data_IF_502244953347
#
_entry.id   IF_502244953347
#
_cell.length_a   1.000
_cell.length_b   1.000
_cell.length_c   1.000
_cell.angle_alpha   90.00
_cell.angle_beta   90.00
_cell.angle_gamma   90.00
#
_symmetry.space_group_name_H-M   'P 1'
#
loop_
_entity.id
_entity.type
_entity.pdbx_description
1 polymer ?
#
# COMPACT_ATOMS: atom_id res chain seq x y z
N UNK A 1 -64.77 12.03 37.17
CA UNK A 1 -64.26 12.41 35.87
C UNK A 1 -62.36 11.80 36.62
N UNK A 2 -62.13 10.15 36.15
CA UNK A 2 -61.12 9.51 36.57
C UNK A 2 -59.61 9.84 35.84
N UNK A 3 -59.14 10.29 36.17
CA UNK A 3 -57.64 10.26 35.42
C UNK A 3 -57.07 9.20 35.88
N UNK A 4 -56.86 8.16 34.56
CA UNK A 4 -55.70 7.16 34.10
C UNK A 4 -54.27 7.36 34.66
N UNK A 5 -53.74 7.41 35.53
CA UNK A 5 -52.22 7.05 35.68
C UNK A 5 -51.67 6.37 34.46
N UNK A 6 -51.16 6.86 33.73
CA UNK A 6 -49.90 6.15 32.73
C UNK A 6 -49.03 6.08 34.07
N UNK A 7 -48.56 4.52 33.71
CA UNK A 7 -47.03 4.04 34.40
C UNK A 7 -46.08 4.61 33.23
N UNK A 8 -45.74 5.23 33.98
CA UNK A 8 -43.81 5.48 32.80
C UNK A 8 -42.98 4.15 34.02
N UNK A 9 -42.40 3.46 32.71
CA UNK A 9 -41.67 2.64 32.79
C UNK A 9 -40.08 3.23 32.35
N UNK A 10 -39.36 3.97 33.81
CA UNK A 10 -37.88 4.20 33.44
C UNK A 10 -36.99 3.02 33.64
N UNK A 11 -35.49 3.07 32.79
CA UNK A 11 -35.20 2.46 33.02
C UNK A 11 -33.92 2.66 34.33
N UNK A 12 -33.68 1.39 34.81
CA UNK A 12 -32.67 1.23 35.88
C UNK A 12 -31.12 1.92 35.71
N UNK A 13 -30.66 2.50 36.93
CA UNK A 13 -29.38 2.61 36.75
C UNK A 13 -28.85 1.59 36.64
N UNK A 14 -28.72 0.41 36.97
CA UNK A 14 -28.27 -0.44 36.35
C UNK A 14 -28.16 -1.34 35.61
N UNK A 15 -29.20 -1.27 34.55
CA UNK A 15 -29.62 -1.55 33.31
C UNK A 15 -28.82 -0.42 32.24
N UNK A 16 -29.06 1.07 32.53
CA UNK A 16 -27.62 1.68 31.75
C UNK A 16 -26.19 1.63 31.73
N UNK A 17 -26.33 1.35 32.89
CA UNK A 17 -24.90 1.11 33.21
C UNK A 17 -23.97 -0.67 32.49
N UNK A 18 -24.82 -1.52 32.45
CA UNK A 18 -24.67 -2.78 31.99
C UNK A 18 -24.88 -2.02 30.36
N UNK A 19 -25.55 -1.66 30.15
CA UNK A 19 -25.34 -1.07 28.52
C UNK A 19 -24.32 -0.61 27.84
N UNK A 20 -24.04 0.64 28.53
CA UNK A 20 -22.53 1.00 28.43
C UNK A 20 -21.46 -0.09 27.98
N UNK A 21 -21.61 -0.72 29.34
CA UNK A 21 -20.27 -1.69 29.71
C UNK A 21 -20.12 -2.70 28.36
N UNK A 22 -21.60 -3.28 28.05
CA UNK A 22 -21.00 -3.89 26.90
C UNK A 22 -20.77 -3.52 25.36
N UNK A 23 -21.31 -1.79 25.26
CA UNK A 23 -20.96 -1.16 23.95
C UNK A 23 -19.59 -1.00 24.19
N UNK A 24 -19.04 -0.84 25.56
CA UNK A 24 -17.31 -0.50 25.70
C UNK A 24 -16.79 -1.79 24.92
N UNK A 25 -17.03 -3.24 25.32
CA UNK A 25 -16.34 -4.33 25.14
C UNK A 25 -16.53 -4.56 23.12
N UNK A 26 -18.05 -4.20 22.94
CA UNK A 26 -17.95 -4.25 21.20
C UNK A 26 -16.86 -3.61 20.73
N UNK A 27 -16.89 -2.14 21.27
CA UNK A 27 -16.51 -0.91 20.85
C UNK A 27 -14.89 -1.53 20.66
N UNK A 28 -13.99 -1.95 21.90
CA UNK A 28 -12.57 -2.42 21.61
C UNK A 28 -12.70 -3.69 20.82
N UNK A 29 -13.18 -4.61 20.57
CA UNK A 29 -13.15 -5.56 19.65
C UNK A 29 -13.21 -5.12 18.10
N UNK A 30 -14.02 -4.46 17.72
CA UNK A 30 -14.11 -3.62 16.86
C UNK A 30 -12.81 -2.63 16.01
N UNK A 31 -12.34 -1.89 17.19
CA UNK A 31 -10.93 -1.08 16.44
C UNK A 31 -9.87 -1.79 16.70
N UNK A 32 -9.94 -2.94 17.08
CA UNK A 32 -8.52 -4.29 16.89
C UNK A 32 -8.16 -4.58 15.64
N UNK A 33 -10.11 -4.93 14.82
CA UNK A 33 -10.56 -6.01 13.89
C UNK A 33 -10.25 -4.51 12.61
N UNK A 34 -10.40 -3.40 13.50
CA UNK A 34 -10.39 -2.43 11.91
C UNK A 34 -8.58 -1.89 11.54
N UNK A 35 -7.95 -2.81 12.54
CA UNK A 35 -6.27 -1.92 12.43
C UNK A 35 -5.91 -3.20 11.40
N UNK A 36 -6.40 -4.05 10.96
CA UNK A 36 -5.46 -5.38 10.19
C UNK A 36 -6.07 -5.00 8.72
N UNK A 37 -7.48 -4.77 8.86
CA UNK A 37 -8.23 -4.48 7.52
C UNK A 37 -7.90 -3.41 6.60
N UNK A 38 -7.46 -2.28 7.30
CA UNK A 38 -6.74 -0.93 6.80
C UNK A 38 -5.10 -1.61 6.06
N UNK A 39 -4.38 -2.10 6.73
CA UNK A 39 -3.15 -2.64 6.62
C UNK A 39 -3.41 -3.29 4.70
N UNK A 40 -4.19 -4.32 5.03
CA UNK A 40 -4.66 -5.15 3.58
C UNK A 40 -5.38 -4.08 2.78
N UNK A 41 -6.08 -3.64 3.05
CA UNK A 41 -6.35 -2.41 1.59
C UNK A 41 -5.63 -1.76 1.29
N UNK A 42 -4.79 -1.14 2.18
CA UNK A 42 -3.34 -0.09 1.45
C UNK A 42 -2.27 -0.92 0.92
N UNK A 43 -2.29 -2.67 1.20
CA UNK A 43 -1.13 -3.25 0.49
C UNK A 43 -1.82 -3.67 -0.53
N UNK A 44 -3.36 -3.63 -0.97
CA UNK A 44 -4.08 -4.21 -2.26
C UNK A 44 -3.84 -2.72 -3.36
N UNK A 45 -3.89 -1.47 -2.61
CA UNK A 45 -3.54 -0.28 -3.53
C UNK A 45 -2.27 -0.13 -4.00
N UNK A 46 -1.13 -0.71 -3.31
CA UNK A 46 0.22 -0.29 -3.39
C UNK A 46 0.69 -1.51 -4.74
N UNK A 47 -0.32 -2.92 -4.31
CA UNK A 47 -0.01 -4.10 -5.73
C UNK A 47 -0.59 -3.22 -7.18
N UNK A 48 -1.39 -2.59 -6.87
CA UNK A 48 -2.44 -2.07 -8.01
C UNK A 48 -2.20 -1.16 -8.89
N UNK A 49 -1.27 -0.27 -8.49
CA UNK A 49 -0.72 1.16 -8.43
C UNK A 49 0.66 0.79 -9.18
N UNK A 50 1.49 -0.39 -8.50
CA UNK A 50 2.70 -1.00 -9.46
C UNK A 50 2.40 -1.67 -10.28
N UNK A 51 1.31 -2.33 -10.65
CA UNK A 51 0.99 -3.22 -11.45
C UNK A 51 0.55 -2.18 -12.66
N UNK A 52 0.07 -1.33 -12.72
CA UNK A 52 -0.07 -0.23 -13.36
C UNK A 52 0.79 0.75 -13.95
N UNK A 53 1.21 1.18 -13.20
CA UNK A 53 2.84 1.90 -13.64
C UNK A 53 3.81 1.06 -14.14
N UNK A 54 3.74 -0.51 -14.11
CA UNK A 54 5.21 -1.47 -14.61
C UNK A 54 4.36 -1.69 -16.08
N UNK A 55 3.24 -1.60 -16.26
CA UNK A 55 2.61 -1.83 -17.12
C UNK A 55 2.83 -0.93 -18.08
N UNK A 56 2.82 0.49 -17.69
CA UNK A 56 2.99 1.74 -18.58
C UNK A 56 4.61 1.68 -18.93
N UNK A 57 5.70 1.47 -18.26
CA UNK A 57 6.77 1.90 -18.34
C UNK A 57 7.60 0.45 -18.97
N UNK A 58 6.99 -0.24 -18.96
CA UNK A 58 7.41 -2.11 -19.47
C UNK A 58 6.60 -2.44 -20.60
N UNK A 59 5.78 -1.33 -20.98
CA UNK A 59 4.83 -2.16 -22.26
C UNK A 59 5.92 -2.47 -23.64
N UNK A 60 6.50 -1.99 -23.94
CA UNK A 60 7.69 -2.21 -24.90
C UNK A 60 8.93 -2.87 -24.62
N UNK A 61 9.84 -2.05 -24.47
CA UNK A 61 11.18 -1.78 -23.46
C UNK A 61 10.98 -1.56 -21.95
N UNK A 62 12.04 -1.92 -21.01
CA UNK A 62 12.08 -1.33 -20.17
C UNK A 62 13.03 0.11 -20.25
N UNK A 63 12.01 1.69 -19.48
CA UNK A 63 12.29 2.72 -19.43
C UNK A 63 13.69 2.67 -18.73
N UNK A 64 14.86 3.43 -19.58
CA UNK A 64 16.34 3.55 -18.86
C UNK A 64 16.25 5.25 -18.59
N UNK A 65 16.20 6.01 -17.46
CA UNK A 65 16.28 6.95 -16.92
C UNK A 65 17.55 7.67 -17.73
N UNK A 66 17.63 9.20 -17.45
CA UNK A 66 19.13 9.36 -18.10
C UNK A 66 20.26 9.54 -17.14
N UNK A 67 20.00 9.41 -15.90
CA UNK A 67 21.28 8.31 -15.27
C UNK A 67 21.33 7.22 -14.95
N UNK A 68 20.85 6.94 -16.08
CA UNK A 68 21.36 5.06 -16.45
C UNK A 68 20.89 4.27 -15.72
N UNK A 69 21.56 3.05 -15.60
CA UNK A 69 21.00 1.88 -14.52
C UNK A 69 21.08 2.24 -13.09
N UNK A 70 20.22 1.53 -12.73
CA UNK A 70 20.15 2.16 -11.21
C UNK A 70 18.72 2.00 -10.15
N UNK A 71 18.39 2.32 -9.14
CA UNK A 71 17.13 2.25 -8.60
C UNK A 71 16.82 3.65 -7.97
N UNK A 72 15.69 4.16 -8.44
CA UNK A 72 15.05 5.18 -8.58
C UNK A 72 13.61 5.56 -7.44
N UNK A 73 13.35 6.21 -6.88
CA UNK A 73 11.53 6.64 -6.53
C UNK A 73 11.54 7.19 -7.46
N UNK A 74 9.72 6.64 -7.62
CA UNK A 74 8.89 7.27 -8.83
C UNK A 74 9.03 8.91 -8.89
N UNK A 75 9.43 9.50 -7.49
CA UNK A 75 9.17 11.13 -7.50
C UNK A 75 10.47 11.33 -8.58
N UNK A 76 11.24 10.96 -8.79
CA UNK A 76 12.41 11.49 -9.28
C UNK A 76 12.13 11.10 -10.65
N UNK A 77 11.52 10.33 -11.23
CA UNK A 77 11.75 9.54 -12.68
C UNK A 77 10.13 9.87 -13.13
N UNK A 78 9.22 10.79 -12.41
CA UNK A 78 8.19 11.54 -12.77
C UNK A 78 8.56 13.06 -13.87
N UNK A 79 9.25 13.62 -13.06
CA UNK A 79 9.87 14.94 -14.58
C UNK A 79 10.40 14.59 -15.72
N UNK A 80 11.29 13.05 -15.56
CA UNK A 80 11.93 12.93 -16.60
C UNK A 80 10.83 12.23 -17.81
N UNK A 81 10.09 11.39 -16.82
CA UNK A 81 9.06 10.55 -18.13
C UNK A 81 7.77 11.87 -18.84
N UNK A 82 7.24 12.70 -17.74
CA UNK A 82 6.75 13.79 -18.25
C UNK A 82 7.42 14.95 -19.75
N UNK A 83 8.89 14.69 -19.44
CA UNK A 83 9.81 15.15 -21.05
C UNK A 83 9.65 13.91 -21.71
N UNK A 84 9.74 13.00 -21.70
CA UNK A 84 10.00 12.07 -22.48
C UNK A 84 8.68 11.34 -23.12
N UNK A 85 8.26 11.51 -22.59
CA UNK A 85 6.22 11.11 -22.78
C UNK A 85 5.32 12.51 -22.71
N UNK A 86 5.48 13.65 -23.59
CA UNK A 86 4.63 14.46 -23.46
C UNK A 86 3.19 14.56 -23.44
N UNK A 87 2.93 13.22 -24.25
CA UNK A 87 1.34 13.12 -24.44
C UNK A 87 0.64 12.34 -23.45
N UNK A 88 1.96 11.87 -22.55
CA UNK A 88 1.24 11.41 -20.96
C UNK A 88 1.07 11.93 -19.86
N UNK A 89 1.49 13.50 -20.36
CA UNK A 89 1.98 14.47 -18.84
C UNK A 89 0.71 14.92 -17.86
N UNK A 90 -0.25 14.28 -18.96
CA UNK A 90 -1.53 15.00 -18.20
C UNK A 90 -1.77 13.88 -17.28
N UNK A 91 -1.40 12.39 -17.12
CA UNK A 91 -1.89 11.05 -16.42
C UNK A 91 -0.73 11.47 -15.53
N UNK A 92 0.61 11.83 -15.68
CA UNK A 92 1.31 11.60 -14.57
C UNK A 92 1.59 13.30 -13.57
N UNK A 93 0.75 13.75 -13.83
CA UNK A 93 0.11 14.70 -12.32
C UNK A 93 -0.14 13.88 -11.03
N UNK A 94 -0.61 13.11 -11.35
CA UNK A 94 -1.37 12.07 -9.71
C UNK A 94 0.45 11.34 -9.55
N UNK A 95 1.27 11.55 -9.31
CA UNK A 95 1.86 10.55 -8.74
C UNK A 95 1.15 9.78 -7.00
N UNK A 96 1.75 8.21 -7.42
CA UNK A 96 0.95 7.56 -6.50
C UNK A 96 2.12 7.52 -5.31
N UNK A 97 1.87 7.74 -4.63
CA UNK A 97 2.80 7.79 -3.83
C UNK A 97 2.26 6.59 -2.07
N UNK A 98 3.01 5.49 -1.82
CA UNK A 98 2.88 4.79 -0.38
C UNK A 98 1.58 5.35 0.69
N UNK A 99 0.83 5.02 0.96
CA UNK A 99 -0.72 5.60 1.73
C UNK A 99 -0.22 5.42 2.89
N UNK A 100 1.25 4.86 3.74
CA UNK A 100 1.48 4.84 5.67
C UNK A 100 2.63 6.07 5.01
N UNK A 101 3.48 5.74 4.28
CA UNK A 101 4.98 5.99 4.35
C UNK A 101 5.12 7.34 3.22
N UNK A 102 4.98 7.40 2.34
CA UNK A 102 5.25 7.89 1.58
C UNK A 102 4.42 9.50 1.15
N UNK A 103 5.03 10.40 0.66
CA UNK A 103 5.20 11.75 0.37
C UNK A 103 5.36 12.04 -1.28
N UNK A 104 5.70 13.47 -1.20
CA UNK A 104 5.80 14.19 -2.57
C UNK A 104 7.46 14.37 -3.36
N UNK A 105 7.80 13.69 -1.84
CA UNK A 105 9.70 13.62 -1.77
C UNK A 105 10.23 12.72 -1.74
N UNK A 106 9.05 11.30 -1.18
CA UNK A 106 9.80 10.19 -1.08
C UNK A 106 8.53 9.17 -1.15
N UNK A 107 8.24 8.93 -2.53
CA UNK A 107 7.01 7.76 -2.70
C UNK A 107 6.91 6.46 -2.32
N UNK A 108 8.53 5.91 -2.05
CA UNK A 108 8.99 4.49 -1.55
C UNK A 108 7.87 3.87 -2.36
N UNK A 109 7.73 3.95 -3.78
CA UNK A 109 7.50 3.48 -5.44
C UNK A 109 8.74 3.18 -5.63
N UNK A 110 9.62 2.00 -5.70
CA UNK A 110 10.74 2.22 -6.63
C UNK A 110 10.83 1.40 -7.62
N UNK A 111 11.47 1.98 -8.68
CA UNK A 111 12.09 1.56 -10.04
C UNK A 111 13.79 1.10 -10.19
N UNK A 112 13.94 -0.01 -10.44
CA UNK A 112 14.98 -0.87 -10.52
C UNK A 112 15.31 -1.28 -12.00
N UNK A 113 16.53 -0.75 -12.70
CA UNK A 113 16.46 -1.25 -14.25
C UNK A 113 17.73 -1.34 -14.22
N UNK A 114 18.51 -2.37 -14.69
CA UNK A 114 19.28 -3.09 -14.94
C UNK A 114 20.13 -3.23 -16.61
N UNK A 115 21.25 -3.75 -16.75
CA UNK A 115 22.17 -3.52 -17.88
C UNK A 115 21.16 -4.49 -19.18
N UNK A 116 20.43 -5.26 -19.05
CA UNK A 116 20.08 -6.65 -19.57
C UNK A 116 18.75 -5.92 -19.92
N UNK A 117 17.82 -5.16 -19.72
CA UNK A 117 17.14 -4.25 -20.36
C UNK A 117 15.85 -4.83 -19.27
N UNK A 118 16.34 -5.44 -18.31
CA UNK A 118 15.27 -5.94 -17.45
C UNK A 118 14.92 -4.70 -16.37
N UNK A 119 13.93 -4.69 -15.80
CA UNK A 119 13.54 -3.91 -14.79
C UNK A 119 12.65 -4.34 -13.77
N UNK A 120 12.48 -3.48 -12.95
CA UNK A 120 11.28 -4.30 -11.61
C UNK A 120 10.63 -2.99 -11.14
N UNK A 121 9.44 -2.64 -10.85
CA UNK A 121 8.67 -1.77 -10.17
C UNK A 121 8.77 -2.83 -8.32
N UNK A 122 8.87 -2.20 -7.90
CA UNK A 122 8.42 -2.84 -6.46
C UNK A 122 8.08 -1.51 -4.99
N UNK A 123 7.47 -2.19 -4.24
CA UNK A 123 7.04 -1.41 -3.03
C UNK A 123 6.87 -2.39 -1.60
N UNK A 124 7.42 -1.70 -0.33
CA UNK A 124 7.21 -2.71 0.61
C UNK A 124 5.47 -2.73 1.26
N UNK A 125 5.50 -4.04 1.71
CA UNK A 125 4.43 -4.16 1.88
C UNK A 125 4.01 -3.97 3.82
N UNK A 126 2.60 -3.66 4.21
CA UNK A 126 2.63 -3.60 5.65
C UNK A 126 2.19 -5.01 6.36
N UNK A 127 1.75 -5.87 5.64
CA UNK A 127 1.24 -7.15 6.03
C UNK A 127 2.73 -7.98 6.27
N UNK A 128 2.95 -8.28 7.36
CA UNK A 128 4.25 -9.32 7.31
C UNK A 128 3.88 -10.64 6.62
N UNK A 129 2.25 -11.18 7.21
CA UNK A 129 2.09 -12.50 6.82
C UNK A 129 1.73 -12.58 5.32
N UNK A 130 2.08 -11.72 4.40
CA UNK A 130 1.60 -11.82 2.81
C UNK A 130 2.49 -13.00 2.39
N UNK A 131 1.73 -14.15 2.20
CA UNK A 131 2.25 -15.39 1.38
C UNK A 131 3.73 -14.92 0.26
N UNK A 132 5.10 -15.31 0.63
CA UNK A 132 6.04 -15.25 -0.23
C UNK A 132 5.76 -15.85 -1.95
N UNK A 133 5.85 -15.51 -2.51
CA UNK A 133 5.71 -15.99 -3.63
C UNK A 133 7.03 -16.14 -4.53
N UNK A 134 7.88 -15.88 -4.30
CA UNK A 134 9.42 -15.43 -4.87
C UNK A 134 10.28 -15.71 -3.66
N UNK A 135 10.43 -16.89 -3.37
CA UNK A 135 11.11 -17.29 -1.74
C UNK A 135 12.42 -17.48 -2.27
N UNK A 136 13.58 -17.68 -3.68
CA UNK A 136 14.74 -17.27 -3.98
C UNK A 136 15.54 -16.06 -3.98
N UNK A 137 14.51 -15.06 -3.98
CA UNK A 137 14.96 -13.42 -3.54
C UNK A 137 14.92 -13.17 -2.54
N UNK A 138 15.97 -12.24 -1.82
CA UNK A 138 16.12 -11.51 -0.65
C UNK A 138 15.78 -10.26 -0.80
N UNK A 139 16.15 -9.55 -2.28
CA UNK A 139 16.12 -8.17 -2.49
C UNK A 139 15.47 -7.80 -3.56
N UNK A 140 14.63 -6.58 -4.09
CA UNK A 140 13.97 -6.65 -5.50
C UNK A 140 15.18 -6.70 -6.84
N UNK A 141 14.68 -7.23 -7.43
CA UNK A 141 15.59 -8.15 -8.72
C UNK A 141 14.76 -7.79 -9.90
N UNK A 142 15.66 -7.19 -10.81
CA UNK A 142 15.38 -6.88 -12.14
C UNK A 142 15.07 -8.54 -12.82
N UNK A 143 14.15 -8.59 -13.72
CA UNK A 143 14.07 -9.70 -13.96
C UNK A 143 13.84 -11.07 -13.56
N UNK A 144 13.56 -10.67 -12.23
CA UNK A 144 13.73 -11.63 -11.17
C UNK A 144 11.94 -12.07 -11.10
N UNK A 145 10.98 -11.71 -11.81
CA UNK A 145 9.35 -12.26 -11.96
C UNK A 145 9.00 -11.31 -11.20
N UNK A 146 7.74 -11.24 -10.92
CA UNK A 146 6.33 -10.36 -10.42
C UNK A 146 6.04 -11.64 -9.06
N UNK A 147 6.02 -11.09 -8.08
CA UNK A 147 5.45 -11.52 -7.50
C UNK A 147 6.15 -10.97 -5.45
N UNK A 148 5.45 -11.68 -4.19
CA UNK A 148 6.14 -11.49 -3.05
C UNK A 148 7.34 -11.99 -2.65
N UNK A 149 8.64 -11.05 -2.13
CA UNK A 149 9.59 -11.66 -1.68
C UNK A 149 9.70 -11.56 -0.24
N UNK A 150 10.59 -11.78 0.29
CA UNK A 150 11.12 -11.28 2.33
C UNK A 150 12.63 -11.02 2.02
N UNK A 151 12.71 -9.75 2.16
CA UNK A 151 13.96 -8.87 2.45
C UNK A 151 15.05 -9.43 3.87
N UNK A 152 16.25 -8.77 3.69
CA UNK A 152 16.98 -9.46 5.34
C UNK A 152 16.84 -8.30 5.57
N UNK A 153 16.48 -7.51 5.66
CA UNK A 153 15.97 -5.49 6.19
C UNK A 153 14.57 -4.71 6.34
N UNK A 154 13.85 -4.06 7.51
CA UNK A 154 13.18 -3.79 7.60
C UNK A 154 12.61 -2.73 6.32
N UNK A 155 11.59 -2.69 5.65
CA UNK A 155 11.55 -1.32 4.33
C UNK A 155 10.80 -0.08 5.71
N UNK A 156 10.35 0.69 4.70
CA UNK A 156 9.34 2.00 4.87
C UNK A 156 8.07 1.71 5.74
N UNK A 157 7.31 0.81 5.55
CA UNK A 157 6.45 0.53 5.94
C UNK A 157 6.43 -0.16 7.19
N UNK A 158 7.48 -0.75 7.60
CA UNK A 158 8.35 -1.73 8.85
C UNK A 158 7.84 -2.90 9.03
N UNK A 159 8.11 -3.40 7.66
CA UNK A 159 7.90 -5.06 7.00
C UNK A 159 9.19 -5.04 6.56
N UNK A 160 9.62 -6.59 6.76
CA UNK A 160 10.56 -6.95 5.30
C UNK A 160 9.67 -7.88 3.92
N UNK A 161 8.27 -7.19 3.85
CA UNK A 161 8.05 -8.08 2.62
C UNK A 161 7.59 -6.89 1.85
N UNK A 162 7.98 -7.96 0.72
CA UNK A 162 8.26 -6.72 -1.09
C UNK A 162 7.36 -7.15 -1.74
N UNK A 163 6.49 -6.69 -2.62
CA UNK A 163 5.79 -6.78 -3.95
C UNK A 163 6.76 -6.25 -4.39
N UNK A 164 7.26 -7.24 -5.97
CA UNK A 164 7.56 -6.43 -6.79
C UNK A 164 6.90 -6.85 -8.28
N UNK A 165 7.14 -6.34 -9.05
CA UNK A 165 6.58 -6.66 -10.68
C UNK A 165 7.63 -6.57 -11.34
N UNK A 166 7.91 -7.26 -12.20
CA UNK A 166 9.28 -7.44 -13.02
C UNK A 166 9.18 -8.03 -14.55
N UNK A 167 9.68 -7.17 -15.02
CA UNK A 167 9.83 -7.61 -16.96
C UNK A 167 11.03 -8.15 -16.99
#
# INVERSE_FOLDING_TARGET
>A
MGLKRSRSFGYTMIELLVVIAIIGVLAAIVLVALGGARGKARDVRRKTELSQIAKFLSASTCYIPASGIGDYDLTDLIPQLQAAYPQYAQYLTQVPVDPKSGDLAQTNYHYLVSEESHCVFYANLENENEPVTLPSLSTPTAGGGSGVLQATTDGPNGTRIYYQVGK
#
